data_IF_603619551129
#
_entry.id   IF_603619551129
#
_cell.length_a   1.000
_cell.length_b   1.000
_cell.length_c   1.000
_cell.angle_alpha   90.00
_cell.angle_beta   90.00
_cell.angle_gamma   90.00
#
_symmetry.space_group_name_H-M   'P 1'
#
loop_
_entity.id
_entity.type
_entity.pdbx_description
1 polymer ?
#
# COMPACT_ATOMS: atom_id res chain seq x y z
N UNK A 1 15.90 1.55 -5.18
CA UNK A 1 16.52 1.46 -5.89
C UNK A 1 16.05 0.84 -7.09
N UNK A 2 14.64 0.03 -7.06
CA UNK A 2 13.62 -0.12 -8.14
C UNK A 2 12.45 1.11 -8.39
N UNK A 3 12.53 2.17 -7.85
CA UNK A 3 11.57 3.91 -8.19
C UNK A 3 12.61 4.25 -9.42
N UNK A 4 14.23 4.19 -9.30
CA UNK A 4 14.87 4.88 -9.76
C UNK A 4 15.08 4.59 -11.79
N UNK A 5 15.30 2.86 -11.69
CA UNK A 5 14.85 1.94 -13.16
C UNK A 5 13.47 2.35 -13.95
N UNK A 6 12.32 2.65 -12.90
CA UNK A 6 11.20 2.66 -13.44
C UNK A 6 11.10 4.36 -14.21
N UNK A 7 12.06 5.03 -13.13
CA UNK A 7 12.21 6.53 -13.60
C UNK A 7 12.73 6.54 -14.99
N UNK A 8 13.63 6.10 -14.64
CA UNK A 8 14.93 6.01 -15.99
C UNK A 8 14.34 5.88 -17.59
N UNK A 9 13.67 4.94 -17.25
CA UNK A 9 12.56 4.09 -18.61
C UNK A 9 11.75 5.32 -19.03
N UNK A 10 10.52 5.28 -18.01
CA UNK A 10 9.40 6.48 -18.65
C UNK A 10 10.17 7.80 -18.84
N UNK A 11 11.13 8.46 -18.36
CA UNK A 11 11.16 9.85 -19.02
C UNK A 11 11.80 9.60 -20.28
N UNK A 12 12.40 8.71 -21.04
CA UNK A 12 12.17 8.69 -22.21
C UNK A 12 11.29 8.31 -23.05
N UNK A 13 10.47 8.13 -22.64
CA UNK A 13 8.72 7.72 -23.09
C UNK A 13 7.82 9.45 -23.29
N UNK A 14 8.23 9.87 -22.21
CA UNK A 14 7.12 10.87 -22.19
C UNK A 14 7.87 12.16 -22.91
N UNK A 15 7.09 13.20 -23.41
CA UNK A 15 7.67 14.92 -24.11
C UNK A 15 7.72 15.45 -23.09
N UNK A 16 9.19 16.37 -23.13
CA UNK A 16 9.43 17.39 -21.59
C UNK A 16 8.21 18.20 -21.49
N UNK A 17 7.18 18.19 -22.18
CA UNK A 17 6.71 19.80 -21.87
C UNK A 17 5.49 18.28 -20.49
N UNK A 18 5.18 17.13 -21.06
CA UNK A 18 4.46 16.65 -19.85
C UNK A 18 5.29 16.25 -18.83
N UNK A 19 6.94 15.99 -18.47
CA UNK A 19 7.75 15.68 -17.74
C UNK A 19 7.53 16.48 -16.07
N UNK A 20 7.13 17.49 -16.20
CA UNK A 20 6.81 18.79 -14.79
C UNK A 20 5.34 17.84 -14.44
N UNK A 21 4.36 17.81 -15.68
CA UNK A 21 3.10 17.31 -14.96
C UNK A 21 3.10 16.11 -14.30
N UNK A 22 3.79 15.01 -14.56
CA UNK A 22 3.84 13.59 -14.22
C UNK A 22 5.01 13.77 -13.27
N UNK A 23 5.74 14.32 -13.14
CA UNK A 23 6.54 14.22 -11.75
C UNK A 23 5.52 14.69 -10.57
N UNK A 24 5.13 15.82 -10.66
CA UNK A 24 4.24 16.56 -9.84
C UNK A 24 2.89 15.81 -9.94
N UNK A 25 2.55 15.00 -11.18
CA UNK A 25 1.37 14.25 -10.19
C UNK A 25 1.74 12.59 -9.30
N UNK A 26 2.84 12.27 -9.66
CA UNK A 26 3.67 11.32 -8.58
C UNK A 26 4.08 11.82 -7.28
N UNK A 27 4.46 12.92 -7.32
CA UNK A 27 5.01 13.28 -5.90
C UNK A 27 4.17 14.01 -4.84
N UNK A 28 3.10 14.62 -5.99
CA UNK A 28 1.47 14.63 -5.15
C UNK A 28 1.20 13.77 -4.64
N UNK A 29 1.28 12.41 -5.10
CA UNK A 29 0.97 11.13 -4.33
C UNK A 29 1.47 10.46 -3.32
N UNK A 30 2.76 10.87 -3.77
CA UNK A 30 3.75 10.03 -2.41
C UNK A 30 3.91 11.29 -1.17
N UNK A 31 3.20 12.31 -1.73
CA UNK A 31 3.03 13.36 -0.14
C UNK A 31 1.59 13.23 0.00
N UNK A 32 0.76 12.81 -0.45
CA UNK A 32 -0.66 12.91 -0.09
C UNK A 32 -0.82 11.63 1.14
N UNK A 33 -0.08 10.45 0.35
CA UNK A 33 0.19 9.16 1.22
C UNK A 33 0.81 9.43 2.18
N UNK A 34 1.85 10.10 2.26
CA UNK A 34 2.79 10.53 3.74
C UNK A 34 2.21 11.38 4.72
N UNK A 35 1.41 12.12 4.32
CA UNK A 35 0.34 13.44 5.05
C UNK A 35 -0.28 12.44 5.64
N UNK A 36 -0.85 11.42 5.09
CA UNK A 36 -2.41 10.87 5.42
C UNK A 36 -1.99 9.75 6.35
N UNK A 37 -1.05 8.72 6.26
CA UNK A 37 -0.33 7.91 7.11
C UNK A 37 0.25 8.46 8.18
N UNK A 38 1.40 8.87 7.90
CA UNK A 38 2.35 9.94 8.83
C UNK A 38 3.46 8.67 9.27
N UNK A 39 3.42 6.96 9.07
CA UNK A 39 4.11 6.00 9.40
C UNK A 39 5.09 6.27 8.59
N UNK A 40 6.68 5.86 8.75
CA UNK A 40 7.64 5.01 8.74
C UNK A 40 7.85 4.06 7.65
N UNK A 41 6.45 3.16 7.75
CA UNK A 41 5.99 1.55 6.67
C UNK A 41 4.62 1.77 6.36
N UNK A 42 4.42 3.33 5.97
CA UNK A 42 3.60 3.47 4.85
C UNK A 42 3.27 2.62 3.83
N UNK A 43 4.28 2.26 3.09
CA UNK A 43 4.01 1.33 2.07
C UNK A 43 3.35 -0.82 2.18
N UNK A 44 4.03 -0.57 3.42
CA UNK A 44 3.80 -2.11 3.83
C UNK A 44 1.65 -2.36 4.44
N UNK A 45 1.55 -1.13 4.82
CA UNK A 45 -0.29 -0.97 4.71
C UNK A 45 -0.85 -0.58 3.25
N UNK A 46 -0.01 0.10 2.39
CA UNK A 46 -0.61 -0.08 1.13
C UNK A 46 -0.98 -1.21 0.65
N UNK A 47 0.67 -1.84 0.48
CA UNK A 47 0.89 -3.23 0.40
C UNK A 47 -0.27 -4.12 0.14
N UNK A 48 -0.47 -4.36 1.85
CA UNK A 48 -1.46 -5.21 2.43
C UNK A 48 -3.16 -5.11 2.18
N UNK A 49 -3.01 -3.91 1.98
CA UNK A 49 -4.47 -3.08 1.72
C UNK A 49 -5.06 -3.94 -0.13
N UNK A 50 -4.04 -3.60 -0.88
CA UNK A 50 -3.97 -4.50 -2.19
C UNK A 50 -4.22 -5.08 -2.42
N UNK A 51 -3.09 -6.06 -1.96
CA UNK A 51 -3.64 -7.78 -1.30
C UNK A 51 -5.04 -8.38 -0.71
N UNK A 52 -5.46 -7.18 0.26
CA UNK A 52 -6.45 -7.90 0.55
C UNK A 52 -7.59 -7.34 -0.59
N UNK A 53 -8.03 -6.39 -1.07
CA UNK A 53 -8.88 -6.14 -2.35
C UNK A 53 -8.74 -7.20 -3.03
N UNK A 54 -7.29 -7.39 -3.79
CA UNK A 54 -7.21 -8.37 -4.67
C UNK A 54 -7.67 -9.87 -4.33
N UNK A 55 -7.37 -10.24 -2.67
CA UNK A 55 -8.08 -11.69 -2.52
C UNK A 55 -9.40 -11.85 -2.20
N UNK A 56 -10.67 -10.62 -1.96
CA UNK A 56 -11.57 -10.00 -1.58
C UNK A 56 -12.43 -10.30 -3.13
N UNK A 57 -11.54 -9.72 -4.13
CA UNK A 57 -12.19 -9.84 -5.68
C UNK A 57 -11.70 -11.27 -6.40
N UNK A 58 -10.82 -11.66 -5.90
CA UNK A 58 -10.76 -13.38 -6.06
C UNK A 58 -11.65 -13.98 -5.78
N UNK A 59 -12.23 -14.13 -4.59
CA UNK A 59 -12.98 -14.99 -3.93
C UNK A 59 -14.32 -14.64 -4.69
N UNK A 60 -14.36 -13.58 -4.91
CA UNK A 60 -15.63 -13.51 -6.20
C UNK A 60 -15.87 -13.85 -7.14
N UNK A 61 -14.88 -13.85 -7.83
CA UNK A 61 -14.64 -14.62 -9.08
C UNK A 61 -14.88 -15.95 -9.44
N UNK A 62 -13.88 -16.95 -8.05
CA UNK A 62 -13.28 -18.59 -8.21
C UNK A 62 -14.36 -19.06 -7.15
N UNK A 63 -14.94 -18.12 -6.01
CA UNK A 63 -15.57 -18.50 -4.87
C UNK A 63 -17.40 -18.32 -4.65
N UNK A 64 -17.56 -17.55 -5.87
CA UNK A 64 -18.98 -16.58 -5.66
C UNK A 64 -19.11 -16.10 -4.13
N UNK A 65 -17.77 -15.69 -3.59
CA UNK A 65 -18.49 -15.06 -2.53
C UNK A 65 -18.78 -13.50 -2.70
N UNK A 66 -19.75 -13.17 -2.33
CA UNK A 66 -19.48 -11.56 -2.84
C UNK A 66 -18.98 -10.87 -1.91
N UNK A 67 -18.47 -9.34 -2.68
CA UNK A 67 -17.16 -8.95 -1.83
C UNK A 67 -17.75 -7.87 -1.00
N UNK A 68 -17.14 -8.04 0.14
CA UNK A 68 -17.85 -7.11 1.19
C UNK A 68 -16.35 -5.92 2.09
N UNK A 69 -16.71 -4.84 2.24
CA UNK A 69 -15.91 -4.35 2.50
C UNK A 69 -15.30 -4.67 3.93
N UNK A 70 -15.82 -4.80 4.68
CA UNK A 70 -16.11 -5.78 6.09
C UNK A 70 -14.81 -7.54 6.17
N UNK A 71 -15.35 -8.48 4.30
CA UNK A 71 -14.63 -8.94 4.31
C UNK A 71 -12.96 -8.62 3.83
N UNK A 72 -12.92 -7.69 2.94
CA UNK A 72 -11.68 -7.24 2.79
C UNK A 72 -10.69 -6.56 3.96
N UNK A 73 -11.92 -5.81 5.34
CA UNK A 73 -11.02 -5.47 6.28
C UNK A 73 -10.43 -6.61 7.24
N UNK A 74 -11.14 -7.69 7.01
CA UNK A 74 -10.81 -8.41 8.12
C UNK A 74 -9.36 -9.17 7.61
N UNK A 75 -9.45 -9.56 6.24
CA UNK A 75 -8.13 -9.81 5.30
C UNK A 75 -7.16 -9.26 5.81
N UNK A 76 -7.63 -8.01 5.82
CA UNK A 76 -6.30 -6.04 6.16
C UNK A 76 -5.71 -7.17 7.46
N UNK A 77 -6.79 -7.07 8.34
CA UNK A 77 -6.21 -7.70 9.43
C UNK A 77 -5.64 -8.70 9.98
N UNK A 78 -6.05 -9.81 9.06
CA UNK A 78 -5.30 -10.90 9.43
C UNK A 78 -3.77 -10.78 8.88
N UNK A 79 -3.42 -10.60 7.78
CA UNK A 79 -2.28 -10.56 6.94
C UNK A 79 -1.60 -9.07 7.48
N UNK A 80 -2.11 -8.07 8.64
CA UNK A 80 -1.22 -7.32 9.14
C UNK A 80 -1.14 -8.32 10.49
N UNK A 81 -1.53 -8.43 11.08
CA UNK A 81 -1.30 -9.64 12.17
C UNK A 81 0.07 -10.70 11.47
N UNK A 82 -0.15 -11.12 10.74
CA UNK A 82 0.66 -12.17 10.20
C UNK A 82 2.00 -11.05 10.12
N UNK A 83 2.19 -10.14 9.63
CA UNK A 83 3.66 -9.03 9.04
C UNK A 83 3.83 -8.69 10.57
N UNK A 84 2.95 -8.68 11.30
CA UNK A 84 3.53 -8.30 13.35
C UNK A 84 4.32 -9.29 13.55
N UNK A 85 4.18 -10.45 13.32
CA UNK A 85 5.16 -12.12 13.54
C UNK A 85 6.77 -11.97 12.83
N UNK A 86 6.29 -11.18 11.69
CA UNK A 86 7.81 -11.14 10.87
C UNK A 86 8.66 -10.10 10.78
N UNK A 87 7.82 -8.57 11.39
CA UNK A 87 8.74 -7.82 12.21
C UNK A 87 9.77 -7.35 12.83
N UNK A 88 10.91 -6.99 13.01
CA UNK A 88 12.07 -6.98 13.93
C UNK A 88 11.93 -6.22 14.69
N UNK A 89 12.61 -6.28 15.88
CA UNK A 89 11.70 -5.49 16.95
C UNK A 89 11.99 -3.93 17.45
N UNK A 90 12.87 -2.86 16.24
CA UNK A 90 12.71 -1.46 16.68
C UNK A 90 11.24 -0.94 16.14
N UNK A 91 10.97 -1.50 15.41
CA UNK A 91 9.81 -1.29 14.30
C UNK A 91 8.01 -2.03 14.84
N UNK A 92 8.31 -2.89 15.45
CA UNK A 92 7.49 -3.91 16.10
C UNK A 92 6.34 -3.16 17.28
N UNK A 93 7.12 -2.59 18.17
CA UNK A 93 6.06 -1.75 18.82
C UNK A 93 5.34 -0.68 18.54
N UNK A 94 6.05 0.35 18.10
CA UNK A 94 5.26 1.10 16.96
C UNK A 94 4.30 1.03 15.57
N UNK A 95 4.33 -0.40 15.04
CA UNK A 95 3.36 -1.01 14.69
C UNK A 95 1.97 -1.68 15.36
N UNK A 96 2.37 -2.10 16.46
CA UNK A 96 1.12 -3.10 17.23
C UNK A 96 0.45 -1.65 18.01
N UNK A 97 1.02 -1.00 18.35
CA UNK A 97 0.13 0.17 18.89
C UNK A 97 -0.75 1.02 17.36
N UNK A 98 -0.05 1.24 16.36
CA UNK A 98 -0.86 1.83 15.14
C UNK A 98 -2.14 0.60 15.29
N UNK A 99 -1.41 -0.07 14.83
CA UNK A 99 -2.62 -1.30 14.67
C UNK A 99 -3.75 -1.50 15.49
N UNK A 100 -3.41 -1.44 17.16
CA UNK A 100 -4.45 -1.75 17.76
C UNK A 100 -5.79 -0.28 17.76
N UNK A 101 -5.14 0.44 17.42
CA UNK A 101 -5.87 2.13 16.94
C UNK A 101 -6.23 1.83 15.56
N UNK A 102 -6.61 1.02 15.25
CA UNK A 102 -7.10 1.16 13.33
C UNK A 102 -7.86 -0.17 13.23
N UNK A 103 -7.87 -1.33 13.57
CA UNK A 103 -8.45 -2.27 13.64
C UNK A 103 -10.20 -2.23 13.60
#
# INVERSE_FOLDING_TARGET
MLTNLCYEVQKHRIPDELWLVYKNSRDWRRQFIRRRLNVSYALEIIILMVWSIWTTRNDWVFNNIHPTVQDCKRRFCNEFNLLLHRVKPPKLDEMKVWFALHQ
#
